data_IF_763887501906
#
_entry.id   IF_763887501906
#
_cell.length_a   1.000
_cell.length_b   1.000
_cell.length_c   1.000
_cell.angle_alpha   90.00
_cell.angle_beta   90.00
_cell.angle_gamma   90.00
#
_symmetry.space_group_name_H-M   'P 1'
#
loop_
_entity.id
_entity.type
_entity.pdbx_description
1 polymer ?
#
# COMPACT_ATOMS: atom_id res chain seq x y z
N UNK A 1 -5.18 12.35 -1.78
CA UNK A 1 -5.77 11.82 -2.54
C UNK A 1 -6.23 12.38 -4.09
N UNK A 2 -6.31 11.34 -5.07
CA UNK A 2 -6.21 12.42 -6.62
C UNK A 2 -7.47 11.86 -7.29
N UNK A 3 -8.17 12.84 -7.41
CA UNK A 3 -9.36 12.63 -8.24
C UNK A 3 -9.18 12.64 -10.12
N UNK A 4 -9.55 11.93 -10.47
CA UNK A 4 -9.80 11.64 -12.25
C UNK A 4 -10.44 12.67 -12.64
N UNK A 5 -11.24 14.13 -12.46
CA UNK A 5 -11.69 14.93 -12.68
C UNK A 5 -11.64 16.01 -12.74
N UNK A 6 -10.21 16.85 -11.32
CA UNK A 6 -9.60 17.44 -10.82
C UNK A 6 -7.82 17.47 -11.44
N UNK A 7 -7.50 16.31 -11.09
CA UNK A 7 -5.99 16.37 -11.40
C UNK A 7 -5.61 15.97 -12.75
N UNK A 8 -4.38 16.85 -13.05
CA UNK A 8 -4.20 16.80 -14.87
C UNK A 8 -3.87 15.67 -15.34
N UNK A 9 -4.25 15.12 -16.38
CA UNK A 9 -4.00 13.99 -17.11
C UNK A 9 -2.53 13.21 -16.91
N UNK A 10 -1.53 13.79 -16.82
CA UNK A 10 -0.18 13.18 -16.42
C UNK A 10 0.37 13.47 -15.17
N UNK A 11 -0.60 13.30 -14.14
CA UNK A 11 -0.13 13.36 -12.90
C UNK A 11 0.77 12.39 -12.22
N UNK A 12 0.33 11.35 -12.49
CA UNK A 12 1.72 10.01 -13.00
C UNK A 12 2.77 10.39 -13.06
N UNK A 13 3.11 11.12 -14.12
CA UNK A 13 4.43 11.90 -14.52
C UNK A 13 5.08 12.64 -13.63
N UNK A 14 4.38 13.96 -13.29
CA UNK A 14 4.58 14.53 -12.59
C UNK A 14 5.42 14.10 -11.12
N UNK A 15 4.43 12.76 -10.60
CA UNK A 15 5.38 12.58 -9.64
C UNK A 15 6.49 11.69 -9.66
N UNK A 16 6.27 10.89 -11.21
CA UNK A 16 7.85 10.16 -11.45
C UNK A 16 8.82 10.94 -11.49
N UNK A 17 8.65 11.76 -11.88
CA UNK A 17 9.36 12.94 -12.15
C UNK A 17 9.96 13.46 -11.12
N UNK A 18 9.82 13.24 -9.85
CA UNK A 18 10.30 13.80 -8.59
C UNK A 18 11.71 12.27 -7.90
N UNK A 19 11.09 11.43 -8.85
CA UNK A 19 12.05 10.73 -8.38
C UNK A 19 11.94 9.87 -7.08
N UNK A 20 10.63 10.36 -6.29
CA UNK A 20 10.76 9.38 -4.63
C UNK A 20 9.86 8.42 -5.07
N UNK A 21 9.78 7.71 -4.05
CA UNK A 21 9.02 6.47 -3.88
C UNK A 21 7.56 6.82 -3.30
N UNK A 22 6.75 6.13 -4.13
CA UNK A 22 5.70 6.47 -4.09
C UNK A 22 4.43 5.08 -4.47
N UNK A 23 3.36 5.46 -3.93
CA UNK A 23 2.65 4.25 -3.97
C UNK A 23 0.95 4.78 -4.44
N UNK A 24 0.47 4.20 -5.28
CA UNK A 24 -1.09 4.23 -5.40
C UNK A 24 -2.08 3.24 -5.14
N UNK A 25 -2.99 3.14 -4.34
CA UNK A 25 -4.29 2.41 -4.66
C UNK A 25 -4.90 1.75 -5.76
N UNK A 26 -6.03 1.34 -5.94
CA UNK A 26 -6.72 0.54 -6.93
C UNK A 26 -7.25 1.82 -7.14
N UNK A 27 -8.10 2.36 -8.38
CA UNK A 27 -9.41 3.33 -8.13
C UNK A 27 -10.71 3.07 -6.84
N UNK A 28 -10.60 3.81 -6.18
CA UNK A 28 -11.76 3.93 -5.45
C UNK A 28 -13.13 4.36 -5.66
N UNK A 29 -14.06 3.24 -6.85
CA UNK A 29 -15.12 3.87 -7.06
C UNK A 29 -16.24 3.35 -6.29
N UNK A 30 -16.13 2.23 -5.80
CA UNK A 30 -17.10 1.46 -5.01
C UNK A 30 -17.25 1.79 -3.74
N UNK A 31 -16.75 2.84 -2.88
CA UNK A 31 -16.93 3.33 -1.81
C UNK A 31 -18.39 4.37 -1.27
N UNK A 32 -18.85 3.94 -0.51
CA UNK A 32 -19.96 4.82 0.08
C UNK A 32 -19.95 5.71 0.61
N UNK A 33 -20.93 7.08 1.31
CA UNK A 33 -20.78 8.21 2.44
C UNK A 33 -21.37 7.02 3.74
N UNK A 34 -21.24 7.89 4.62
CA UNK A 34 -22.56 8.01 5.50
C UNK A 34 -23.98 7.52 4.94
N UNK A 35 -24.52 8.29 4.64
CA UNK A 35 -25.60 8.50 3.94
C UNK A 35 -25.78 7.93 2.55
N UNK A 36 -25.05 6.91 2.62
CA UNK A 36 -25.15 5.61 1.33
C UNK A 36 -25.40 5.94 -0.07
N UNK A 37 -24.57 7.28 -0.57
CA UNK A 37 -24.75 7.70 -1.43
C UNK A 37 -23.26 6.99 -2.20
N UNK A 38 -22.90 6.85 -3.70
CA UNK A 38 -22.02 6.37 -3.94
C UNK A 38 -20.86 7.82 -3.63
N UNK A 39 -19.47 7.68 -2.90
CA UNK A 39 -18.47 8.62 -3.15
C UNK A 39 -17.48 9.01 -4.47
N UNK A 40 -16.95 10.15 -4.91
CA UNK A 40 -16.64 10.48 -5.74
C UNK A 40 -15.57 9.49 -5.85
N UNK A 41 -15.13 8.58 -7.08
CA UNK A 41 -13.78 7.96 -7.65
C UNK A 41 -12.82 8.77 -7.48
N UNK A 42 -11.65 7.98 -6.24
CA UNK A 42 -10.28 8.44 -5.74
C UNK A 42 -9.36 7.62 -6.14
N UNK A 43 -7.91 7.81 -6.16
CA UNK A 43 -6.97 7.54 -5.80
C UNK A 43 -6.51 7.74 -4.31
N UNK A 44 -6.13 6.88 -3.19
CA UNK A 44 -5.04 7.03 -2.25
C UNK A 44 -3.83 7.26 -2.99
N UNK A 45 -2.95 8.02 -2.40
CA UNK A 45 -1.25 8.25 -2.67
C UNK A 45 -0.87 8.45 -1.62
N UNK A 46 0.53 7.84 -1.69
CA UNK A 46 1.50 8.05 -0.61
C UNK A 46 2.85 8.31 -1.10
N UNK A 47 3.46 9.11 -0.86
CA UNK A 47 4.93 9.98 -1.07
C UNK A 47 5.47 9.15 -0.07
N UNK A 48 6.42 8.81 -0.50
CA UNK A 48 7.69 7.95 0.83
C UNK A 48 8.82 8.90 0.38
N UNK A 49 9.66 9.47 1.19
CA UNK A 49 10.95 10.13 1.36
C UNK A 49 11.95 8.81 1.87
N UNK A 50 13.27 9.37 0.78
CA UNK A 50 14.01 8.50 2.43
C UNK A 50 15.07 8.77 3.40
N UNK A 51 14.85 10.62 3.64
CA UNK A 51 15.07 10.87 4.45
C UNK A 51 13.32 11.92 5.24
N UNK A 52 14.16 12.74 6.61
CA UNK A 52 12.81 13.65 7.06
C UNK A 52 12.70 14.54 5.91
N UNK A 53 11.37 14.85 5.56
CA UNK A 53 10.69 15.68 4.66
C UNK A 53 9.64 16.51 5.45
N UNK A 54 9.48 17.68 4.87
CA UNK A 54 8.16 18.85 5.65
C UNK A 54 7.32 18.90 5.20
N UNK A 55 6.25 18.69 5.67
CA UNK A 55 4.85 19.64 5.06
C UNK A 55 5.01 20.22 3.94
N UNK A 56 5.29 21.36 3.98
CA UNK A 56 5.62 22.42 3.24
C UNK A 56 6.35 21.92 1.83
N UNK A 57 7.74 21.47 1.90
CA UNK A 57 8.17 20.40 0.98
C UNK A 57 7.03 19.78 -0.05
N UNK A 58 6.56 18.97 0.81
CA UNK A 58 5.42 18.02 0.11
C UNK A 58 4.25 18.86 -0.55
N UNK A 59 3.63 19.84 0.10
CA UNK A 59 2.77 20.92 -0.35
C UNK A 59 2.87 20.85 -1.76
N UNK A 60 4.55 21.47 -2.01
CA UNK A 60 5.08 21.63 -3.28
C UNK A 60 5.14 20.87 -4.51
N UNK A 61 5.14 19.73 -3.70
CA UNK A 61 5.64 18.72 -4.55
C UNK A 61 4.07 18.68 -5.48
N UNK A 62 3.23 18.57 -4.54
CA UNK A 62 2.27 18.20 -5.21
C UNK A 62 0.72 19.04 -5.69
N UNK A 63 1.25 20.35 -5.27
CA UNK A 63 0.71 21.79 -6.17
C UNK A 63 -0.07 21.59 -7.58
N UNK A 64 1.08 20.86 -8.57
CA UNK A 64 0.54 20.75 -9.68
C UNK A 64 -0.47 19.75 -10.04
N UNK A 65 -0.47 18.77 -8.69
CA UNK A 65 -1.80 18.10 -9.15
C UNK A 65 -3.05 18.59 -8.49
N UNK A 66 -3.27 19.85 -8.63
CA UNK A 66 -4.40 20.20 -7.84
C UNK A 66 -5.31 19.14 -7.18
N UNK A 67 -5.21 18.89 -5.88
CA UNK A 67 -5.41 17.78 -5.09
C UNK A 67 -5.62 18.52 -3.82
N UNK A 68 -6.61 18.19 -2.86
CA UNK A 68 -6.16 18.53 -1.47
C UNK A 68 -5.26 18.34 -0.61
N UNK A 69 -5.08 18.81 0.28
CA UNK A 69 -3.63 19.14 0.87
C UNK A 69 -3.53 17.69 1.55
N UNK A 70 -2.15 17.58 1.82
CA UNK A 70 -1.42 15.80 1.96
C UNK A 70 -1.78 15.76 3.56
N UNK A 71 -1.65 14.33 3.78
CA UNK A 71 -1.82 14.57 5.67
C UNK A 71 -0.32 13.20 5.99
N UNK A 72 0.01 13.80 7.39
CA UNK A 72 1.33 12.85 7.81
C UNK A 72 0.43 11.34 7.80
N UNK A 73 0.90 10.38 7.37
CA UNK A 73 0.86 8.61 7.37
C UNK A 73 1.91 8.95 8.96
N UNK A 74 0.84 8.36 10.02
CA UNK A 74 1.78 7.43 10.88
C UNK A 74 2.30 6.22 10.58
N UNK A 75 1.52 5.35 10.23
CA UNK A 75 2.24 3.84 9.49
C UNK A 75 1.94 3.45 8.17
N UNK A 76 2.81 3.89 7.48
CA UNK A 76 2.92 3.13 5.76
C UNK A 76 2.60 1.89 5.46
N UNK A 77 2.71 0.99 6.50
CA UNK A 77 1.91 -0.20 6.43
C UNK A 77 0.53 -0.53 7.02
N UNK A 78 -0.60 0.55 7.83
CA UNK A 78 -1.28 1.02 7.69
C UNK A 78 -1.95 1.50 6.67
N UNK A 79 -1.17 2.45 6.19
CA UNK A 79 -1.86 3.07 4.89
C UNK A 79 -1.77 2.54 3.34
N UNK A 80 -1.48 1.18 3.24
CA UNK A 80 -1.32 0.28 2.31
C UNK A 80 -2.30 -0.72 2.37
N UNK A 81 -2.61 -1.41 3.68
CA UNK A 81 -3.29 -1.70 3.94
C UNK A 81 -4.52 -1.25 3.74
N UNK A 82 -4.98 -0.04 3.90
CA UNK A 82 -5.82 0.51 4.17
C UNK A 82 -6.42 0.96 2.77
N UNK A 83 -5.32 1.51 1.56
CA UNK A 83 -5.49 1.20 0.00
C UNK A 83 -6.51 0.55 -0.12
N UNK A 84 -6.76 -0.91 0.11
CA UNK A 84 -7.74 -1.92 -0.32
C UNK A 84 -8.43 -2.48 1.06
N UNK A 85 -8.61 -1.34 1.94
CA UNK A 85 -9.67 -1.84 2.84
C UNK A 85 -9.36 -2.67 3.95
N UNK A 86 -8.20 -3.70 3.57
CA UNK A 86 -7.80 -4.99 4.06
C UNK A 86 -8.59 -5.49 5.68
N UNK A 87 -8.23 -3.92 6.55
CA UNK A 87 -8.92 -4.15 8.07
C UNK A 87 -10.02 -3.58 8.34
N UNK A 88 -10.91 -3.11 7.48
CA UNK A 88 -12.37 -2.68 8.01
C UNK A 88 -13.54 -3.43 6.77
N UNK A 89 -13.97 -4.65 7.49
CA UNK A 89 -14.58 -5.89 6.41
C UNK A 89 -15.78 -4.95 6.10
N UNK A 90 -16.20 -3.91 6.62
CA UNK A 90 -17.79 -3.00 6.29
C UNK A 90 -17.84 -2.14 4.89
N UNK A 91 -16.41 -2.35 4.27
CA UNK A 91 -16.33 -1.40 3.45
C UNK A 91 -16.06 -2.60 2.25
N UNK A 92 -16.10 -2.36 1.10
CA UNK A 92 -15.86 -2.77 -0.05
C UNK A 92 -14.16 -3.30 0.08
N UNK A 93 -13.88 -4.27 -0.27
CA UNK A 93 -12.48 -4.54 -0.61
C UNK A 93 -11.63 -4.78 -2.08
N UNK A 94 -10.58 -3.86 -2.42
CA UNK A 94 -10.02 -3.95 -3.72
C UNK A 94 -8.83 -4.65 -3.30
N UNK A 95 -8.61 -5.16 -4.82
CA UNK A 95 -7.88 -5.66 -5.08
C UNK A 95 -6.18 -5.48 -4.83
N UNK A 96 -5.51 -6.57 -4.31
CA UNK A 96 -4.12 -6.23 -4.21
C UNK A 96 -3.42 -6.06 -4.96
N UNK A 97 -3.46 -6.67 -5.97
CA UNK A 97 -3.14 -6.90 -7.09
C UNK A 97 -3.00 -5.38 -8.16
N UNK A 98 -3.48 -4.64 -7.80
CA UNK A 98 -4.38 -3.40 -8.12
C UNK A 98 -3.58 -2.18 -7.57
N UNK A 99 -2.68 -2.94 -6.44
CA UNK A 99 -1.71 -1.11 -5.75
C UNK A 99 -0.72 -0.95 -6.61
N UNK A 100 -0.39 -0.22 -7.28
CA UNK A 100 1.26 -0.06 -8.25
C UNK A 100 1.79 0.75 -7.30
N UNK A 101 3.52 -0.02 -7.29
CA UNK A 101 4.34 0.83 -6.99
C UNK A 101 5.36 1.84 -7.72
N UNK A 102 5.64 3.31 -7.20
CA UNK A 102 6.80 3.70 -8.26
C UNK A 102 7.92 3.97 -7.54
N UNK A 103 8.93 4.36 -8.27
CA UNK A 103 9.92 5.20 -8.01
C UNK A 103 10.70 4.11 -7.03
N UNK A 104 10.58 2.81 -7.44
CA UNK A 104 11.03 1.53 -6.41
C UNK A 104 10.98 1.37 -5.02
N UNK A 105 9.62 1.45 -4.93
CA UNK A 105 8.30 0.98 -3.73
C UNK A 105 8.36 -0.14 -3.76
N UNK A 106 8.49 -1.34 -3.07
CA UNK A 106 8.32 -2.42 -2.49
C UNK A 106 6.83 -2.71 -1.82
N UNK A 107 5.84 -2.64 -2.64
CA UNK A 107 4.45 -3.17 -2.19
C UNK A 107 4.28 -4.35 -1.26
N UNK A 108 5.13 -5.31 -1.34
CA UNK A 108 4.81 -6.51 -0.95
C UNK A 108 5.18 -6.72 0.81
N UNK A 109 6.27 -5.78 0.72
CA UNK A 109 7.01 -5.31 1.88
C UNK A 109 5.87 -5.42 3.29
N UNK A 110 4.96 -4.39 2.44
CA UNK A 110 3.89 -3.41 3.41
C UNK A 110 3.13 -4.90 4.08
N UNK A 111 2.84 -5.97 3.40
CA UNK A 111 2.09 -6.57 3.58
C UNK A 111 2.84 -7.90 4.53
N UNK A 112 4.09 -8.17 4.50
CA UNK A 112 4.75 -8.85 5.30
C UNK A 112 4.20 -9.21 7.11
N UNK A 113 4.51 -10.65 7.41
CA UNK A 113 4.24 -10.80 8.49
C UNK A 113 4.94 -10.19 9.86
N UNK A 114 4.36 -9.96 10.95
CA UNK A 114 4.83 -9.49 12.16
C UNK A 114 6.03 -10.05 12.23
N UNK A 115 6.83 -9.84 12.71
CA UNK A 115 8.36 -10.79 13.88
C UNK A 115 8.07 -11.67 14.75
N UNK A 116 6.57 -11.32 15.47
CA UNK A 116 6.13 -12.26 16.20
C UNK A 116 5.42 -13.60 15.47
N UNK A 117 4.29 -13.31 13.65
CA UNK A 117 3.43 -14.08 13.15
C UNK A 117 4.80 -15.18 12.50
N UNK A 118 6.13 -14.49 11.67
CA UNK A 118 7.12 -15.03 11.27
C UNK A 118 8.13 -16.06 12.53
N UNK A 119 8.16 -15.65 13.64
CA UNK A 119 8.14 -17.00 14.49
C UNK A 119 7.16 -17.56 15.06
N UNK A 120 5.93 -17.72 14.92
CA UNK A 120 4.61 -18.79 15.09
C UNK A 120 5.07 -19.87 13.47
N UNK A 121 5.41 -19.08 12.37
CA UNK A 121 5.34 -19.89 11.05
C UNK A 121 6.47 -20.75 11.00
N UNK A 122 7.67 -19.83 11.86
CA UNK A 122 8.85 -20.63 11.81
C UNK A 122 8.81 -22.16 12.21
N UNK A 123 8.07 -21.62 13.77
CA UNK A 123 7.69 -23.36 14.86
C UNK A 123 7.17 -24.51 14.25
N UNK A 124 5.91 -23.68 13.46
CA UNK A 124 4.84 -24.61 12.99
C UNK A 124 5.78 -25.38 11.71
N UNK A 125 6.70 -24.53 10.49
CA UNK A 125 7.56 -25.39 9.46
C UNK A 125 8.77 -26.29 10.14
N UNK A 126 9.18 -26.04 12.09
CA UNK A 126 9.83 -27.04 12.35
C UNK A 126 9.39 -28.07 13.32
N UNK A 127 8.35 -27.81 13.54
CA UNK A 127 7.50 -29.24 14.31
C UNK A 127 6.69 -30.16 13.24
N UNK A 128 6.61 -29.79 11.84
CA UNK A 128 6.31 -30.33 10.44
C UNK A 128 7.63 -31.15 10.15
N UNK A 129 8.75 -30.55 10.00
CA UNK A 129 9.96 -31.05 9.52
C UNK A 129 10.27 -32.07 10.71
N UNK A 130 10.19 -31.87 11.68
CA UNK A 130 10.29 -32.94 13.22
C UNK A 130 9.26 -34.33 12.78
N UNK A 131 8.51 -34.01 12.59
CA UNK A 131 7.03 -35.34 12.50
C UNK A 131 7.14 -36.00 11.59
N UNK A 132 8.08 -35.53 10.21
CA UNK A 132 7.58 -35.92 8.91
C UNK A 132 9.06 -36.36 8.64
N UNK A 133 10.25 -36.53 9.55
CA UNK A 133 11.60 -36.69 9.50
C UNK A 133 12.28 -35.91 8.04
N UNK A 134 11.92 -34.83 7.77
CA UNK A 134 12.67 -34.27 7.05
C UNK A 134 14.39 -33.72 7.18
N UNK A 135 14.96 -34.59 6.48
CA UNK A 135 16.37 -34.37 6.82
C UNK A 135 17.00 -33.52 5.89
N UNK A 136 16.50 -32.86 4.65
CA UNK A 136 17.08 -31.63 3.88
C UNK A 136 15.80 -30.86 3.26
N UNK A 137 16.54 -29.68 2.92
CA UNK A 137 16.03 -28.72 2.31
C UNK A 137 15.46 -28.98 1.07
N UNK A 138 15.61 -29.67 0.12
CA UNK A 138 15.39 -30.17 -1.27
C UNK A 138 13.59 -30.83 -0.89
N UNK A 139 13.83 -31.88 -0.51
CA UNK A 139 12.45 -32.58 0.38
C UNK A 139 11.78 -31.81 1.04
N UNK A 140 11.63 -30.88 1.64
CA UNK A 140 10.96 -30.58 2.44
C UNK A 140 10.32 -28.74 1.46
N UNK A 141 10.96 -28.63 0.02
CA UNK A 141 10.21 -28.01 -0.88
C UNK A 141 9.66 -28.76 -1.82
N UNK A 142 10.05 -30.05 -1.47
CA UNK A 142 9.20 -31.19 -2.71
C UNK A 142 9.41 -31.18 -4.01
N UNK A 143 11.20 -30.61 -3.76
CA UNK A 143 11.99 -30.83 -5.24
C UNK A 143 12.92 -32.66 -5.74
#
# INVERSE_FOLDING_TARGET
MVYPESAPKNWREILDETHMRWIESPLHDKDFNPDGTIKKPHWHVMLSADGPITLKAVEKIIEPLNVPAPQKVGSGRGMIRYFIHLDNPEKYQYSRDEIVGHGGADVESYFELTKTNKISVMKDIATYIYENEIDNYADFLGF
#
